data_IF_814611092433
#
_entry.id   IF_814611092433
#
_cell.length_a   1.000
_cell.length_b   1.000
_cell.length_c   1.000
_cell.angle_alpha   90.00
_cell.angle_beta   90.00
_cell.angle_gamma   90.00
#
_symmetry.space_group_name_H-M   'P 1'
#
loop_
_entity.id
_entity.type
_entity.pdbx_description
1 polymer ?
#
# COMPACT_ATOMS: atom_id res chain seq x y z
N UNK A 1 -1.00 23.91 2.98
CA UNK A 1 0.57 23.26 2.88
C UNK A 1 0.68 22.03 3.85
N UNK A 2 -0.56 22.76 5.56
CA UNK A 2 -0.01 21.95 6.36
C UNK A 2 -0.80 20.51 6.13
N UNK A 3 -1.62 20.96 5.55
CA UNK A 3 -3.19 20.29 5.47
C UNK A 3 -2.70 18.65 4.75
N UNK A 4 -2.36 19.68 3.59
CA UNK A 4 -1.66 18.46 2.14
C UNK A 4 -0.68 17.92 3.16
N UNK A 5 0.37 18.19 3.32
CA UNK A 5 1.30 17.29 4.71
C UNK A 5 0.79 16.02 5.36
N UNK A 6 -0.16 16.60 5.95
CA UNK A 6 -0.95 15.61 7.19
C UNK A 6 -1.58 14.69 6.34
N UNK A 7 -2.52 15.12 5.53
CA UNK A 7 -3.11 13.78 4.49
C UNK A 7 -2.10 13.04 3.54
N UNK A 8 -0.86 13.49 3.08
CA UNK A 8 0.22 12.70 2.61
C UNK A 8 0.54 11.57 3.66
N UNK A 9 1.09 12.00 5.26
CA UNK A 9 1.36 11.44 6.40
C UNK A 9 0.50 9.98 6.28
N UNK A 10 -0.86 10.08 6.29
CA UNK A 10 -1.54 9.38 6.32
C UNK A 10 -1.54 8.43 4.81
N UNK A 11 -1.73 8.71 3.67
CA UNK A 11 -1.28 8.22 2.58
C UNK A 11 -0.20 7.10 2.88
N UNK A 12 0.90 8.06 2.98
CA UNK A 12 2.42 6.75 3.25
C UNK A 12 1.80 5.73 4.42
N UNK A 13 1.32 6.03 5.84
CA UNK A 13 1.26 5.28 6.73
C UNK A 13 0.56 3.93 6.14
N UNK A 14 -0.68 4.47 5.44
CA UNK A 14 -1.59 3.42 4.72
C UNK A 14 -1.10 2.34 3.85
N UNK A 15 0.23 2.88 2.81
CA UNK A 15 1.14 2.06 2.14
C UNK A 15 1.68 1.10 3.39
N UNK A 16 2.61 1.48 4.23
CA UNK A 16 3.63 0.82 5.33
C UNK A 16 2.46 -0.08 5.73
N UNK A 17 1.27 0.25 6.56
CA UNK A 17 0.70 -0.83 7.14
C UNK A 17 0.24 -2.24 6.33
N UNK A 18 -0.30 -1.72 5.15
CA UNK A 18 -0.79 -2.56 4.13
C UNK A 18 0.97 -3.57 3.38
N UNK A 19 1.89 -2.93 3.52
CA UNK A 19 3.24 -3.86 3.23
C UNK A 19 3.53 -4.58 4.59
N UNK A 20 3.46 -4.49 5.45
CA UNK A 20 3.97 -4.96 7.07
C UNK A 20 2.83 -6.32 6.97
N UNK A 21 1.36 -5.95 6.59
CA UNK A 21 0.31 -7.16 6.74
C UNK A 21 0.81 -7.71 5.74
N UNK A 22 1.46 -7.78 4.23
CA UNK A 22 2.05 -8.92 3.11
C UNK A 22 3.35 -9.29 3.12
N UNK A 23 3.41 -8.96 4.59
CA UNK A 23 5.06 -9.56 5.12
C UNK A 23 6.46 -8.82 4.05
N UNK A 24 5.70 -7.39 3.86
CA UNK A 24 7.08 -6.58 3.37
C UNK A 24 7.42 -5.82 4.29
N UNK A 25 8.78 -4.98 4.25
CA UNK A 25 8.83 -4.09 5.32
C UNK A 25 9.10 -2.56 4.33
N UNK A 26 9.30 -1.52 4.98
CA UNK A 26 9.62 -0.25 4.37
C UNK A 26 10.72 -0.03 5.03
N UNK A 27 11.84 0.27 3.95
CA UNK A 27 12.89 0.67 4.45
C UNK A 27 12.97 2.36 4.61
N UNK A 28 12.35 3.34 4.19
CA UNK A 28 12.55 4.69 4.35
C UNK A 28 10.67 4.98 4.05
N UNK A 29 10.65 6.26 4.43
CA UNK A 29 9.60 6.77 4.26
C UNK A 29 9.46 8.36 4.51
N UNK A 30 9.54 9.13 3.32
CA UNK A 30 9.65 10.79 3.25
C UNK A 30 8.27 11.57 3.09
N UNK A 31 7.95 12.59 3.17
CA UNK A 31 6.75 13.37 2.60
C UNK A 31 7.81 14.89 2.39
N UNK A 32 7.67 15.05 0.96
CA UNK A 32 8.96 16.01 0.23
C UNK A 32 7.84 17.37 0.40
N UNK A 33 8.47 18.80 0.38
CA UNK A 33 8.40 19.87 0.06
C UNK A 33 6.98 20.56 -0.61
N UNK A 34 6.52 19.98 -1.33
CA UNK A 34 5.98 19.83 -2.51
C UNK A 34 4.19 19.01 -1.93
N UNK A 35 4.65 18.47 -0.90
CA UNK A 35 3.65 17.76 -0.80
C UNK A 35 3.49 16.06 -0.99
N UNK A 36 4.56 15.88 -1.88
CA UNK A 36 4.44 14.36 -2.04
C UNK A 36 4.53 13.55 -1.11
N UNK A 37 4.74 11.96 -1.26
CA UNK A 37 5.24 11.13 -0.46
C UNK A 37 5.89 10.24 -0.53
N UNK A 38 7.16 9.93 -0.38
CA UNK A 38 7.82 8.95 -0.87
C UNK A 38 8.43 7.58 -0.02
N UNK A 39 8.18 6.22 -0.56
CA UNK A 39 8.48 4.85 0.99
C UNK A 39 9.30 4.45 -0.45
N UNK A 40 9.79 3.81 0.01
CA UNK A 40 11.57 2.83 -0.26
C UNK A 40 10.27 1.59 0.43
N UNK A 41 10.33 0.30 0.31
CA UNK A 41 9.67 -0.82 -0.15
C UNK A 41 10.81 -1.99 -0.43
N UNK A 42 11.04 -2.92 0.80
CA UNK A 42 11.49 -4.14 0.31
C UNK A 42 10.51 -5.40 -0.01
N UNK A 43 10.34 -5.62 -0.69
CA UNK A 43 9.65 -6.70 -1.13
C UNK A 43 9.89 -8.12 -1.01
N UNK A 44 11.12 -8.35 -0.87
CA UNK A 44 12.11 -9.39 -0.75
C UNK A 44 12.01 -10.72 -2.08
N UNK A 45 11.55 -11.74 -1.98
CA UNK A 45 11.51 -12.74 -3.42
C UNK A 45 10.52 -12.17 -4.55
N UNK A 46 9.47 -11.22 -3.90
CA UNK A 46 7.96 -10.72 -4.78
C UNK A 46 8.93 -9.18 -5.60
N UNK A 47 10.27 -8.69 -5.38
CA UNK A 47 10.47 -7.62 -6.20
C UNK A 47 10.27 -7.81 -7.29
N UNK A 48 11.06 -8.76 -8.04
CA UNK A 48 11.36 -8.80 -9.68
C UNK A 48 9.56 -9.08 -10.01
N UNK A 49 8.94 -9.80 -9.40
CA UNK A 49 7.19 -9.83 -9.97
C UNK A 49 6.65 -8.57 -10.04
N UNK A 50 6.83 -7.80 -9.02
CA UNK A 50 5.98 -6.69 -8.49
C UNK A 50 6.41 -5.82 -9.70
N UNK A 51 7.96 -5.86 -10.04
CA UNK A 51 8.58 -4.70 -10.90
C UNK A 51 7.95 -5.43 -12.09
N UNK A 52 7.90 -6.52 -12.89
CA UNK A 52 7.45 -6.91 -13.97
C UNK A 52 5.91 -6.51 -14.29
N UNK A 53 4.97 -7.02 -13.02
CA UNK A 53 3.46 -6.60 -13.38
C UNK A 53 3.22 -5.20 -13.41
N UNK A 54 3.72 -4.26 -12.57
CA UNK A 54 3.71 -2.82 -12.24
C UNK A 54 3.98 -2.19 -13.35
N UNK A 55 5.20 -2.50 -14.57
CA UNK A 55 5.62 -2.00 -15.90
C UNK A 55 4.75 -3.17 -17.01
N UNK A 56 4.08 -3.63 -17.02
CA UNK A 56 3.82 -4.82 -17.82
C UNK A 56 3.42 -4.40 -19.17
N UNK A 57 2.23 -3.15 -19.34
CA UNK A 57 2.29 -2.45 -20.22
C UNK A 57 3.23 -1.85 -20.99
N UNK A 58 4.26 -1.08 -20.37
CA UNK A 58 5.15 -0.49 -21.02
C UNK A 58 6.89 -1.14 -21.31
N UNK A 59 6.56 -1.98 -20.33
CA UNK A 59 7.65 -3.47 -20.75
C UNK A 59 7.60 -4.44 -20.34
N UNK A 60 6.56 -5.28 -21.40
CA UNK A 60 6.01 -6.63 -21.14
C UNK A 60 6.94 -7.93 -21.24
N UNK A 61 8.48 -7.24 -21.79
CA UNK A 61 9.33 -8.36 -21.84
C UNK A 61 9.69 -8.69 -20.57
N UNK A 62 9.76 -8.07 -19.35
CA UNK A 62 10.49 -7.85 -18.23
C UNK A 62 9.48 -9.15 -17.54
N UNK A 63 8.25 -9.43 -17.82
CA UNK A 63 7.20 -10.07 -17.31
C UNK A 63 7.37 -11.71 -18.02
N UNK A 64 7.54 -11.60 -19.47
CA UNK A 64 7.37 -12.37 -20.35
C UNK A 64 8.47 -13.44 -20.05
N UNK A 65 9.93 -13.01 -19.81
CA UNK A 65 11.22 -13.43 -19.29
C UNK A 65 11.23 -13.98 -18.33
N UNK A 66 10.15 -13.93 -17.46
CA UNK A 66 10.15 -14.60 -15.99
C UNK A 66 9.77 -16.21 -16.03
N UNK A 67 10.74 -16.77 -15.44
CA UNK A 67 10.31 -18.17 -14.98
C UNK A 67 8.47 -18.82 -15.09
N UNK A 68 8.43 -20.05 -15.57
CA UNK A 68 7.25 -20.39 -15.09
C UNK A 68 6.87 -20.47 -13.41
N UNK A 69 8.10 -20.82 -13.23
CA UNK A 69 7.73 -21.32 -11.40
C UNK A 69 7.37 -19.16 -10.87
N UNK A 70 8.13 -18.65 -11.24
CA UNK A 70 7.45 -16.70 -10.85
C UNK A 70 6.69 -16.54 -11.26
N UNK A 71 6.33 -17.25 -12.17
CA UNK A 71 4.88 -16.73 -12.85
C UNK A 71 3.86 -17.18 -12.17
N UNK A 72 3.55 -18.71 -11.78
CA UNK A 72 3.06 -18.99 -11.19
C UNK A 72 2.15 -18.55 -9.69
N UNK A 73 3.29 -17.49 -9.08
CA UNK A 73 2.53 -16.73 -8.29
C UNK A 73 1.98 -15.22 -8.19
N UNK A 74 2.01 -15.33 -9.60
CA UNK A 74 2.09 -13.99 -10.52
C UNK A 74 0.69 -13.28 -9.29
N UNK A 75 -0.90 -13.76 -9.38
CA UNK A 75 -2.28 -13.71 -9.13
C UNK A 75 -1.66 -12.97 -7.82
N UNK A 76 -1.34 -13.87 -6.61
CA UNK A 76 -0.92 -13.50 -5.65
C UNK A 76 -0.23 -12.60 -5.03
N UNK A 77 1.12 -12.27 -5.80
CA UNK A 77 1.37 -11.04 -5.43
C UNK A 77 1.00 -10.19 -6.36
N UNK A 78 0.48 -10.08 -7.05
CA UNK A 78 -0.83 -8.94 -7.53
C UNK A 78 -1.72 -8.55 -7.15
N UNK A 79 -2.46 -9.08 -6.41
CA UNK A 79 -3.36 -9.25 -5.09
C UNK A 79 -2.53 -8.88 -3.87
N UNK A 80 -1.60 -8.98 -3.48
CA UNK A 80 -0.62 -8.44 -2.43
C UNK A 80 -0.19 -6.65 -2.63
N UNK A 81 0.10 -6.80 -3.91
CA UNK A 81 0.43 -5.84 -4.29
C UNK A 81 -0.30 -4.50 -4.66
N UNK A 82 -1.28 -5.00 -5.13
CA UNK A 82 -2.53 -4.07 -5.36
C UNK A 82 -3.52 -3.53 -4.21
N UNK A 83 -3.13 -4.21 -2.88
CA UNK A 83 -3.50 -3.88 -1.94
C UNK A 83 -2.57 -2.97 -0.90
N UNK A 84 -1.22 -3.24 -1.80
CA UNK A 84 -0.57 -1.83 -1.09
C UNK A 84 -0.82 -0.74 -1.75
N UNK A 85 -0.63 -0.72 -2.90
CA UNK A 85 -0.97 0.52 -4.24
C UNK A 85 -2.02 1.28 -3.20
N UNK A 86 -3.05 0.43 -3.31
CA UNK A 86 -4.45 1.12 -2.88
C UNK A 86 -4.56 1.38 -1.81
N UNK A 87 -3.85 1.22 -0.23
CA UNK A 87 -4.01 1.70 1.31
C UNK A 87 -4.07 2.82 1.41
N UNK A 88 -2.67 3.64 0.19
CA UNK A 88 -2.35 4.66 0.69
C UNK A 88 -3.55 5.81 0.80
N UNK A 89 -4.07 5.69 -0.73
CA UNK A 89 -5.28 6.41 -0.81
C UNK A 89 -6.58 6.05 -0.06
N UNK A 90 -6.68 5.03 0.16
CA UNK A 90 -8.08 4.20 1.57
C UNK A 90 -7.52 5.04 2.86
N UNK A 91 -6.32 4.66 3.46
CA UNK A 91 -6.29 5.61 4.56
C UNK A 91 -5.93 7.00 4.44
N UNK A 92 -5.73 7.92 3.28
CA UNK A 92 -5.85 9.39 2.78
C UNK A 92 -7.78 9.31 3.12
N UNK A 93 -8.43 8.84 2.12
CA UNK A 93 -9.93 8.85 2.19
C UNK A 93 -10.44 9.24 3.65
N UNK A 94 -10.19 7.45 4.52
CA UNK A 94 -10.75 7.35 6.01
C UNK A 94 -10.39 9.08 6.57
N UNK A 95 -8.80 9.50 6.73
CA UNK A 95 -8.74 10.73 7.50
C UNK A 95 -9.72 11.91 7.36
N UNK A 96 -9.51 11.66 6.04
CA UNK A 96 -10.59 13.06 5.60
C UNK A 96 -12.17 13.25 5.07
N UNK A 97 -12.40 11.66 5.63
CA UNK A 97 -14.01 12.25 6.40
C UNK A 97 -14.08 11.80 7.52
N UNK A 98 -13.00 12.09 8.47
CA UNK A 98 -13.23 11.68 9.88
C UNK A 98 -13.92 10.24 10.43
N UNK A 99 -12.84 9.00 9.41
CA UNK A 99 -13.07 7.73 9.70
C UNK A 99 -14.48 7.34 8.63
N UNK A 100 -14.05 5.81 8.69
CA UNK A 100 -15.36 5.32 7.99
C UNK A 100 -16.92 5.68 8.57
N UNK A 101 -17.15 6.31 7.83
CA UNK A 101 -19.07 6.54 7.83
C UNK A 101 -19.58 5.69 7.08
N UNK A 102 -20.76 5.25 7.36
CA UNK A 102 -22.19 4.91 6.42
C UNK A 102 -22.23 5.18 5.49
N UNK A 103 -21.81 6.76 4.95
CA UNK A 103 -22.13 7.39 4.18
C UNK A 103 -21.20 7.41 2.91
N UNK A 104 -21.27 7.58 1.48
CA UNK A 104 -20.39 7.34 0.40
C UNK A 104 -19.43 7.95 0.58
N UNK A 105 -18.00 7.23 0.40
CA UNK A 105 -16.61 7.89 0.80
C UNK A 105 -16.34 7.81 -0.52
N UNK A 106 -15.42 8.96 -0.56
CA UNK A 106 -14.97 9.15 -2.00
C UNK A 106 -13.55 8.74 -2.37
N UNK A 107 -12.99 8.36 -3.07
CA UNK A 107 -11.32 7.45 -2.81
C UNK A 107 -11.04 8.01 -4.00
N UNK A 108 -9.91 9.21 -3.72
CA UNK A 108 -9.13 9.36 -5.03
C UNK A 108 -8.15 8.61 -5.38
N UNK A 109 -7.71 7.89 -6.21
CA UNK A 109 -6.52 7.12 -6.11
C UNK A 109 -5.03 7.60 -7.11
N UNK A 110 -4.12 7.89 -5.74
CA UNK A 110 -2.80 8.62 -6.63
C UNK A 110 -2.59 7.97 -7.82
N UNK A 111 -2.21 9.41 -8.79
CA UNK A 111 -1.85 8.88 -10.09
C UNK A 111 -0.46 7.74 -10.56
N UNK A 112 0.52 8.23 -10.09
CA UNK A 112 1.59 6.93 -9.80
C UNK A 112 1.10 5.72 -9.35
N UNK A 113 0.21 5.38 -8.51
CA UNK A 113 -0.80 4.22 -7.89
C UNK A 113 -1.45 3.78 -8.59
N UNK A 114 -2.46 4.68 -9.35
CA UNK A 114 -3.24 4.02 -10.04
C UNK A 114 -2.88 3.56 -11.63
N UNK A 115 -1.74 4.32 -11.90
CA UNK A 115 -1.10 3.49 -13.12
C UNK A 115 -0.64 2.04 -12.90
N UNK A 116 0.20 2.11 -12.10
CA UNK A 116 0.54 0.47 -11.28
C UNK A 116 -0.69 -0.47 -11.75
N UNK A 117 -1.67 0.23 -10.18
CA UNK A 117 -2.65 -0.63 -10.59
C UNK A 117 -3.03 -1.27 -11.72
N UNK A 118 -3.82 -0.41 -12.86
CA UNK A 118 -3.58 -0.58 -13.40
C UNK A 118 -3.11 -1.26 -14.52
N UNK A 119 -2.05 -1.31 -14.52
CA UNK A 119 -0.62 -2.26 -15.31
C UNK A 119 -1.12 -3.72 -14.98
N UNK A 120 -1.07 -3.89 -13.66
CA UNK A 120 -1.52 -4.88 -12.96
C UNK A 120 -2.83 -5.64 -13.09
N UNK A 121 -3.60 -4.96 -13.33
CA UNK A 121 -5.34 -5.46 -13.61
C UNK A 121 -5.12 -5.38 -15.25
N UNK A 122 -4.46 -4.72 -16.35
CA UNK A 122 -4.32 -4.89 -17.58
C UNK A 122 -3.76 -6.41 -17.70
N UNK A 123 -2.51 -6.27 -16.97
CA UNK A 123 -2.10 -7.92 -17.46
C UNK A 123 -2.94 -9.21 -16.51
N UNK A 124 -3.47 -9.07 -15.47
CA UNK A 124 -4.51 -9.89 -15.23
C UNK A 124 -5.37 -10.82 -15.95
N UNK A 125 -6.36 -9.22 -16.50
CA UNK A 125 -6.83 -9.45 -17.91
C UNK A 125 -6.58 -10.49 -19.03
N UNK A 126 -5.01 -10.42 -19.20
CA UNK A 126 -4.28 -11.62 -20.45
C UNK A 126 -4.05 -12.36 -20.01
N UNK A 127 -3.70 -13.13 -18.54
CA UNK A 127 -3.36 -14.39 -17.88
C UNK A 127 -4.16 -15.38 -17.09
N UNK A 128 -5.18 -14.69 -16.58
CA UNK A 128 -6.42 -15.37 -15.91
C UNK A 128 -7.62 -15.12 -16.68
N UNK A 129 -8.25 -16.65 -17.05
CA UNK A 129 -9.41 -16.47 -17.76
C UNK A 129 -10.41 -15.93 -16.79
N UNK A 130 -10.51 -16.35 -15.50
CA UNK A 130 -11.21 -15.94 -14.43
C UNK A 130 -11.19 -14.85 -13.95
N UNK A 131 -10.42 -13.38 -14.70
CA UNK A 131 -9.95 -12.25 -13.97
C UNK A 131 -10.97 -11.30 -13.96
N UNK A 132 -11.96 -11.13 -12.58
CA UNK A 132 -13.16 -10.21 -12.53
C UNK A 132 -13.17 -9.07 -13.11
N UNK A 133 -13.96 -8.18 -13.43
CA UNK A 133 -13.90 -7.11 -14.10
C UNK A 133 -14.08 -5.74 -12.81
N UNK A 134 -14.36 -5.84 -11.63
CA UNK A 134 -14.39 -5.53 -10.35
C UNK A 134 -13.29 -5.87 -9.59
N UNK A 135 -12.12 -5.91 -10.09
CA UNK A 135 -11.03 -6.11 -9.06
C UNK A 135 -10.57 -5.39 -8.37
N UNK A 136 -10.26 -4.38 -8.77
CA UNK A 136 -9.87 -2.41 -8.68
C UNK A 136 -11.22 -2.12 -6.84
N UNK A 137 -12.39 -2.55 -7.66
CA UNK A 137 -13.41 -2.08 -6.18
C UNK A 137 -13.09 -3.22 -5.27
N UNK A 138 -12.92 -4.75 -5.83
CA UNK A 138 -12.75 -5.39 -4.83
C UNK A 138 -11.75 -5.66 -3.78
N UNK A 139 -10.42 -4.86 -4.08
CA UNK A 139 -9.06 -4.58 -3.50
C UNK A 139 -9.44 -3.21 -2.67
N UNK A 140 -10.05 -1.70 -3.41
CA UNK A 140 -10.81 -1.03 -2.25
C UNK A 140 -11.62 -1.23 -0.86
N UNK A 141 -12.51 -2.22 -1.74
CA UNK A 141 -13.35 -3.12 -0.19
C UNK A 141 -12.49 -3.50 0.77
N UNK A 142 -11.68 -4.70 0.43
CA UNK A 142 -10.69 -5.41 0.88
C UNK A 142 -9.79 -4.06 2.10
N UNK A 143 -9.30 -3.26 1.23
CA UNK A 143 -8.31 -2.40 2.24
C UNK A 143 -8.89 -2.01 2.85
N UNK A 144 -10.23 -0.99 2.93
CA UNK A 144 -11.30 -0.84 4.24
C UNK A 144 -11.98 -2.04 4.90
N UNK A 145 -11.99 -2.36 5.00
CA UNK A 145 -12.51 -3.36 5.66
C UNK A 145 -11.14 -3.94 6.43
N UNK A 146 -10.13 -4.59 6.00
CA UNK A 146 -8.71 -4.01 6.94
C UNK A 146 -8.77 -3.33 7.73
N UNK A 147 -8.59 -2.08 7.33
CA UNK A 147 -8.50 -0.80 8.07
C UNK A 147 -9.67 -1.02 8.91
N UNK A 148 -11.06 -0.94 8.89
CA UNK A 148 -12.38 -0.71 10.13
C UNK A 148 -11.82 -1.15 11.36
N UNK A 149 -10.55 -2.29 11.27
CA UNK A 149 -10.13 -3.42 12.28
C UNK A 149 -9.78 -1.77 13.23
N UNK A 150 -9.77 -1.69 14.54
CA UNK A 150 -9.25 -0.76 15.40
C UNK A 150 -7.81 -0.49 15.80
N UNK A 151 -7.47 -1.60 15.68
CA UNK A 151 -6.08 -1.55 15.86
C UNK A 151 -4.98 -1.37 14.90
N UNK A 152 -5.42 -1.87 13.71
CA UNK A 152 -4.66 -1.08 12.45
C UNK A 152 -5.01 0.24 12.26
N UNK A 153 -5.87 0.85 12.48
CA UNK A 153 -6.59 2.41 12.09
C UNK A 153 -5.53 3.14 12.97
N UNK A 154 -5.43 2.75 14.51
CA UNK A 154 -4.59 3.63 15.40
C UNK A 154 -3.43 3.44 15.25
N UNK A 155 -2.36 2.11 14.19
CA UNK A 155 -1.50 2.22 14.20
C UNK A 155 -0.52 3.12 12.98
N UNK A 156 -1.81 3.60 11.98
CA UNK A 156 -1.71 3.95 10.72
C UNK A 156 -1.79 5.82 11.20
N UNK A 157 -3.27 5.65 12.23
CA UNK A 157 -2.77 7.49 12.97
C UNK A 157 -1.03 7.44 13.80
N UNK A 158 -0.87 6.89 14.31
CA UNK A 158 0.26 6.66 15.27
C UNK A 158 1.48 6.46 14.26
N UNK A 159 1.42 6.31 12.89
CA UNK A 159 2.72 6.65 12.38
C UNK A 159 2.71 7.52 11.62
N UNK A 160 1.53 8.04 11.25
CA UNK A 160 0.97 9.19 10.04
C UNK A 160 1.75 10.55 10.90
N UNK A 161 0.92 10.38 12.54
CA UNK A 161 1.71 11.79 13.20
C UNK A 161 3.16 11.86 13.78
N UNK A 162 3.69 10.51 13.58
CA UNK A 162 4.75 10.18 13.90
C UNK A 162 5.64 10.99 12.70
N UNK A 163 5.68 10.67 11.04
CA UNK A 163 5.89 11.13 10.17
C UNK A 163 5.79 12.49 10.16
N UNK A 164 4.68 12.84 10.14
CA UNK A 164 4.16 14.33 9.97
C UNK A 164 4.46 15.39 11.29
N UNK A 165 4.99 14.96 12.63
CA UNK A 165 5.65 15.72 13.50
C UNK A 165 7.14 15.77 13.76
N UNK A 166 7.61 15.07 12.53
CA UNK A 166 9.28 14.81 12.61
C UNK A 166 9.69 16.53 11.48
N UNK A 167 10.81 16.72 12.32
CA UNK A 167 11.39 17.94 11.92
C UNK A 167 11.71 17.94 10.10
N UNK A 168 12.47 17.11 9.50
CA UNK A 168 12.63 16.46 8.32
C UNK A 168 11.61 15.14 7.64
N UNK A 169 10.25 14.91 8.24
CA UNK A 169 9.30 14.63 7.67
C UNK A 169 9.80 13.00 7.03
N UNK A 170 10.79 12.55 7.75
CA UNK A 170 11.63 11.24 7.05
C UNK A 170 11.61 10.19 8.14
N UNK A 171 10.85 8.82 7.53
CA UNK A 171 11.03 7.70 9.14
C UNK A 171 12.20 7.14 8.44
N UNK A 172 13.09 6.51 9.23
CA UNK A 172 13.76 5.28 9.33
C UNK A 172 13.12 4.10 9.03
N UNK A 173 13.63 2.99 8.30
CA UNK A 173 13.36 1.87 8.93
C UNK A 173 13.16 1.14 10.31
N UNK A 174 14.20 1.88 11.02
CA UNK A 174 14.46 1.01 12.44
C UNK A 174 13.41 1.85 13.42
N UNK A 175 13.03 3.32 12.91
CA UNK A 175 11.85 4.29 13.64
C UNK A 175 10.66 3.61 12.89
N UNK A 176 10.39 3.06 12.23
CA UNK A 176 9.06 2.76 11.83
C UNK A 176 8.75 1.24 12.52
N UNK A 177 9.65 0.67 12.48
CA UNK A 177 9.94 -0.20 13.48
C UNK A 177 9.73 -0.62 14.77
N UNK A 178 10.67 0.55 15.34
CA UNK A 178 10.13 0.88 16.88
C UNK A 178 8.74 1.69 17.28
N UNK A 179 8.16 2.19 16.51
CA UNK A 179 6.84 2.81 16.33
C UNK A 179 5.62 1.45 16.66
N UNK A 180 5.85 0.76 15.36
CA UNK A 180 5.07 -0.86 15.43
C UNK A 180 5.05 -1.43 16.32
N UNK A 181 6.22 -1.52 17.07
CA UNK A 181 6.78 -2.13 17.99
C UNK A 181 5.99 -1.39 19.24
N UNK A 182 6.23 -0.45 19.70
CA UNK A 182 5.76 0.05 21.02
C UNK A 182 3.93 0.24 20.81
N UNK A 183 3.67 0.77 19.61
CA UNK A 183 2.20 0.88 19.18
C UNK A 183 1.30 -0.63 19.65
N UNK A 184 2.53 -1.84 20.04
CA UNK A 184 2.05 -2.88 20.08
C UNK A 184 1.12 -3.72 18.57
N UNK A 185 2.00 -3.43 17.30
CA UNK A 185 1.21 -4.19 16.03
C UNK A 185 2.10 -5.03 15.78
N UNK A 186 3.73 -5.65 16.16
CA UNK A 186 4.42 -6.21 15.78
C UNK A 186 3.88 -8.06 16.50
N UNK A 187 3.14 -7.42 18.11
CA UNK A 187 2.42 -8.94 18.35
C UNK A 187 1.07 -8.97 17.89
N UNK A 188 0.24 -7.80 17.22
CA UNK A 188 -0.84 -7.99 16.41
C UNK A 188 -1.01 -9.45 15.40
N UNK A 189 0.19 -8.61 14.77
CA UNK A 189 0.49 -9.51 13.35
C UNK A 189 0.95 -10.81 13.87
N UNK A 190 1.69 -11.73 14.80
CA UNK A 190 1.79 -12.75 15.34
C UNK A 190 0.57 -13.75 15.45
N UNK A 191 -0.44 -13.11 16.11
CA UNK A 191 -1.38 -13.55 16.50
C UNK A 191 -2.55 -13.81 15.58
N UNK A 192 -2.30 -13.47 13.82
CA UNK A 192 -3.59 -13.54 12.99
C UNK A 192 -2.84 -14.36 12.24
N UNK A 193 -1.05 -14.65 12.50
CA UNK A 193 -0.37 -16.17 11.56
C UNK A 193 -0.89 -17.30 12.37
#
# INVERSE_FOLDING_TARGET
>A
MTEILEKTAYHESGHIIMAYLNKYFCEETEILPNGDGKSTFNYGSDLLTITAITNFKDEPDIFNNLSESIKRNCPEIAFKSTLVLIAGSIAESIYLNDGISGEEMDVEISGPDLIRIENINFLLSQINLNHKTDFIPEMMYTAMTIFADKKIWDTITILAKSLFNKNNKKLSKSEIETILTDCGFVEYLKKKQ
#
